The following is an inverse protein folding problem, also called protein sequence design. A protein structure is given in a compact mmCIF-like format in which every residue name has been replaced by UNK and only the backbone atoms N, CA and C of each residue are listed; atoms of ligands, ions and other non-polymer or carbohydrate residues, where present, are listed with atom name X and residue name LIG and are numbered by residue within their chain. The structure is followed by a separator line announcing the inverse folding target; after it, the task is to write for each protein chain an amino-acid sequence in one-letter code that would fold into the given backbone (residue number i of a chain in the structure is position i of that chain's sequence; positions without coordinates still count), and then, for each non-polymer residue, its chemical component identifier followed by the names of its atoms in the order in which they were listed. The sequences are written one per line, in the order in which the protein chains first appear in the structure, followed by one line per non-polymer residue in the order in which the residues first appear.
data_IF_304855394756
#
_entry.id   IF_304855394756
#
_cell.length_a   1.000
_cell.length_b   1.000
_cell.length_c   1.000
_cell.angle_alpha   90.00
_cell.angle_beta   90.00
_cell.angle_gamma   90.00
#
_symmetry.space_group_name_H-M   'P 1'
#
loop_
_entity.id
_entity.type
_entity.pdbx_description
1 polymer ?
#
# COMPACT_ATOMS: atom_id res chain seq x y z
N UNK A 1 20.47 18.45 7.24
CA UNK A 1 18.92 18.19 7.24
C UNK A 1 19.16 17.19 6.99
N UNK A 2 17.90 16.31 6.63
CA UNK A 2 17.63 14.83 6.27
C UNK A 2 18.16 14.54 4.57
N UNK A 3 18.35 15.49 3.97
CA UNK A 3 18.83 15.57 2.77
C UNK A 3 20.43 15.09 3.09
N UNK A 4 21.18 15.40 3.85
CA UNK A 4 22.68 15.08 4.44
C UNK A 4 22.76 13.77 5.03
N UNK A 5 21.57 13.06 4.86
CA UNK A 5 22.08 11.53 5.56
C UNK A 5 22.17 10.56 4.43
N UNK A 6 22.86 9.48 4.75
CA UNK A 6 23.23 8.37 3.84
C UNK A 6 21.87 7.98 3.16
N UNK A 7 21.29 7.38 2.17
CA UNK A 7 20.52 7.38 1.34
C UNK A 7 20.08 5.88 1.45
N UNK A 8 19.37 5.14 0.89
CA UNK A 8 19.05 3.70 0.89
C UNK A 8 19.07 3.66 -0.57
N UNK A 9 20.23 2.58 -1.11
CA UNK A 9 20.58 2.91 -2.99
C UNK A 9 19.59 2.27 -3.46
N UNK A 10 19.60 2.35 -4.86
CA UNK A 10 19.13 0.95 -5.69
C UNK A 10 19.06 -0.33 -5.64
N UNK A 11 20.48 -0.55 -5.41
CA UNK A 11 20.95 -1.67 -4.88
C UNK A 11 20.85 -2.44 -3.76
N UNK A 12 20.95 -1.38 -3.09
CA UNK A 12 20.36 -1.64 -1.18
C UNK A 12 19.14 -2.60 -1.82
N UNK A 13 18.18 -1.46 -1.64
CA UNK A 13 16.44 -1.94 -1.83
C UNK A 13 16.46 -3.28 -2.97
N UNK A 14 17.12 -3.66 -4.16
CA UNK A 14 17.58 -4.14 -4.61
C UNK A 14 17.88 -5.71 -4.22
N UNK A 15 18.92 -5.58 -3.66
CA UNK A 15 19.26 -6.96 -2.99
C UNK A 15 18.37 -6.95 -1.65
N UNK A 16 17.86 -5.96 -0.96
CA UNK A 16 17.15 -6.78 -0.01
C UNK A 16 15.73 -7.54 -0.20
N UNK A 17 15.08 -7.12 -1.90
CA UNK A 17 14.26 -8.05 -2.11
C UNK A 17 14.18 -9.02 -3.12
N UNK A 18 15.43 -9.08 -3.02
CA UNK A 18 15.87 -10.34 -4.05
C UNK A 18 16.47 -11.40 -2.65
N UNK A 19 16.64 -10.71 -1.90
CA UNK A 19 16.79 -11.87 -0.32
C UNK A 19 15.80 -12.10 0.05
N UNK A 20 14.47 -11.36 -0.17
CA UNK A 20 12.98 -11.74 1.05
C UNK A 20 12.45 -12.47 -0.64
N UNK A 21 12.37 -12.88 -1.99
CA UNK A 21 12.14 -13.54 -3.01
C UNK A 21 12.76 -14.76 -3.60
N UNK A 22 14.08 -14.94 -3.05
CA UNK A 22 14.84 -15.91 -3.24
C UNK A 22 13.65 -17.08 -2.90
N UNK A 23 13.72 -18.12 -3.76
CA UNK A 23 13.00 -19.44 -3.65
C UNK A 23 13.91 -20.38 -2.63
N UNK A 24 13.20 -20.90 -1.49
CA UNK A 24 14.19 -21.66 -0.58
C UNK A 24 14.66 -23.37 -1.36
N UNK A 25 15.98 -23.59 -1.57
CA UNK A 25 16.01 -24.56 -2.05
C UNK A 25 16.10 -25.96 -1.13
N UNK A 26 14.86 -26.30 -0.77
CA UNK A 26 14.60 -27.67 0.21
C UNK A 26 13.10 -27.60 -0.40
N UNK A 27 12.65 -28.93 -0.17
CA UNK A 27 11.51 -29.33 -0.05
C UNK A 27 10.51 -28.60 0.87
N UNK A 28 8.75 -28.64 1.67
CA UNK A 28 8.09 -28.65 2.18
C UNK A 28 7.78 -27.26 2.87
N UNK A 29 8.78 -26.21 1.80
CA UNK A 29 8.30 -24.42 1.89
C UNK A 29 7.62 -23.82 0.85
N UNK A 30 6.41 -23.39 0.92
CA UNK A 30 5.98 -22.71 0.51
C UNK A 30 6.49 -21.45 -0.07
N UNK A 31 7.33 -20.65 -0.62
CA UNK A 31 7.40 -19.32 -0.83
C UNK A 31 6.20 -18.40 -1.05
N UNK A 32 5.74 -17.97 -0.13
CA UNK A 32 4.40 -16.87 -0.80
C UNK A 32 5.52 -15.96 -1.29
N UNK A 33 4.90 -15.86 -2.39
CA UNK A 33 5.07 -14.89 -3.74
C UNK A 33 6.44 -15.05 -4.69
N UNK A 34 6.30 -14.98 -6.01
CA UNK A 34 7.04 -14.21 -6.86
C UNK A 34 8.13 -12.55 -7.00
N UNK A 35 7.02 -11.97 -6.33
CA UNK A 35 6.95 -10.44 -6.20
C UNK A 35 6.26 -10.30 -4.96
N UNK A 36 6.78 -8.39 -4.92
CA UNK A 36 6.01 -7.84 -3.21
C UNK A 36 5.32 -7.07 -4.06
N UNK A 37 4.39 -6.98 -4.00
CA UNK A 37 3.19 -5.49 -4.22
C UNK A 37 3.69 -4.12 -2.50
N UNK A 38 3.50 -3.34 -3.05
CA UNK A 38 3.97 -2.50 -2.26
C UNK A 38 3.25 -1.08 -2.68
N UNK A 39 2.82 -0.24 -1.59
CA UNK A 39 2.19 0.96 -1.64
C UNK A 39 3.12 2.19 -2.29
N UNK A 40 3.06 3.01 -2.82
CA UNK A 40 3.78 4.57 -3.71
C UNK A 40 3.35 5.75 -2.63
N UNK A 41 1.92 5.58 -2.34
CA UNK A 41 1.35 6.64 -1.67
C UNK A 41 1.13 7.10 0.24
N UNK A 42 2.08 8.26 0.15
CA UNK A 42 2.30 8.11 1.77
C UNK A 42 0.92 8.46 2.60
N UNK A 43 1.29 7.64 3.54
CA UNK A 43 0.26 7.11 4.76
C UNK A 43 -1.02 8.51 5.30
N UNK A 44 -0.44 9.51 5.09
CA UNK A 44 -1.44 10.75 5.43
C UNK A 44 -1.90 11.45 4.79
N UNK A 45 -1.27 11.55 3.54
CA UNK A 45 -1.61 12.69 2.57
C UNK A 45 -2.54 11.24 1.24
N UNK A 46 -2.64 10.18 1.04
CA UNK A 46 -2.66 8.80 0.37
C UNK A 46 -2.72 9.27 -0.96
N UNK A 47 -1.91 10.06 -1.63
CA UNK A 47 -1.34 10.83 -2.59
C UNK A 47 0.66 10.32 -2.88
N UNK A 48 0.84 10.23 -4.14
CA UNK A 48 1.84 9.78 -4.65
C UNK A 48 3.41 10.70 -3.70
N UNK A 49 4.40 10.06 -2.79
CA UNK A 49 5.19 10.97 -2.23
C UNK A 49 5.99 11.57 -3.23
N UNK A 50 6.12 12.87 -2.70
CA UNK A 50 7.34 13.92 -3.42
C UNK A 50 8.52 13.12 -3.15
N UNK A 51 9.06 13.21 -1.64
CA UNK A 51 10.35 12.76 -1.20
C UNK A 51 10.36 11.18 -0.30
N UNK A 52 10.17 10.37 -1.01
CA UNK A 52 10.25 9.06 -0.43
C UNK A 52 11.18 8.63 0.66
N UNK A 53 10.47 8.55 2.07
CA UNK A 53 11.64 8.26 3.16
C UNK A 53 10.98 6.90 4.22
N UNK A 54 11.70 6.51 4.93
CA UNK A 54 11.62 5.16 5.71
C UNK A 54 12.89 5.26 6.96
N UNK A 55 12.55 5.35 8.34
CA UNK A 55 13.74 4.83 8.94
C UNK A 55 14.98 3.59 8.94
N UNK A 56 15.89 4.05 9.18
CA UNK A 56 17.27 3.34 8.77
C UNK A 56 17.12 1.62 9.35
N UNK A 57 15.99 1.77 10.32
CA UNK A 57 16.04 -0.04 10.89
C UNK A 57 14.68 0.00 10.63
N UNK A 58 13.67 0.42 9.94
CA UNK A 58 12.37 0.23 9.58
C UNK A 58 12.32 -1.47 8.55
N UNK A 59 11.52 -2.41 8.31
CA UNK A 59 11.25 -3.60 7.86
C UNK A 59 10.44 -3.91 6.47
N UNK A 60 9.19 -2.75 6.65
CA UNK A 60 8.28 -2.41 5.50
C UNK A 60 8.75 -1.71 4.21
N UNK A 61 8.55 -1.99 3.21
CA UNK A 61 9.00 -1.76 1.56
C UNK A 61 8.46 -0.09 1.66
N UNK A 62 7.11 -0.19 1.93
CA UNK A 62 6.43 1.20 1.92
C UNK A 62 7.15 2.11 2.50
N UNK A 63 7.48 3.43 1.51
CA UNK A 63 8.19 4.80 2.23
C UNK A 63 7.03 5.82 2.69
N UNK A 64 7.08 6.93 3.29
CA UNK A 64 6.04 7.89 3.54
C UNK A 64 7.10 8.90 3.18
N UNK A 65 6.28 10.31 2.81
CA UNK A 65 7.11 11.79 2.26
C UNK A 65 7.72 12.14 3.26
N UNK A 66 8.89 12.72 2.58
CA UNK A 66 9.66 13.64 4.05
C UNK A 66 8.94 15.30 4.44
N UNK A 67 8.64 15.51 3.59
CA UNK A 67 7.53 16.67 3.90
C UNK A 67 6.09 16.91 4.40
N UNK A 68 5.43 15.97 4.60
CA UNK A 68 4.28 15.51 5.12
C UNK A 68 4.72 15.19 6.77
N UNK A 69 5.87 13.97 6.71
CA UNK A 69 5.81 13.68 7.87
C UNK A 69 6.61 14.10 9.09
N UNK A 70 7.40 15.54 8.40
CA UNK A 70 7.64 16.56 8.93
C UNK A 70 7.04 17.41 9.31
N UNK A 71 5.92 17.78 8.54
CA UNK A 71 4.59 18.51 8.58
C UNK A 71 3.92 17.85 10.14
N UNK A 72 3.27 16.69 10.03
CA UNK A 72 2.68 16.20 10.93
C UNK A 72 3.17 16.63 12.55
N UNK A 73 4.36 16.63 12.94
CA UNK A 73 5.33 16.46 14.18
C UNK A 73 5.14 17.33 14.70
N UNK A 74 4.73 17.44 16.16
CA UNK A 74 4.14 18.13 17.05
C UNK A 74 5.19 19.55 17.55
N UNK A 75 6.67 19.22 17.30
CA UNK A 75 7.69 20.21 17.64
C UNK A 75 7.86 20.85 16.86
N UNK A 76 7.54 21.44 15.41
CA UNK A 76 8.01 22.64 14.96
C UNK A 76 7.41 23.80 15.21
N UNK A 77 7.96 24.27 16.47
CA UNK A 77 7.23 25.86 17.05
C UNK A 77 8.47 25.98 18.14
N UNK A 78 9.11 25.10 18.58
CA UNK A 78 10.66 25.64 19.08
C UNK A 78 11.80 26.20 18.39
N UNK A 79 12.37 27.48 17.86
CA UNK A 79 13.22 28.13 17.30
C UNK A 79 14.62 27.37 17.80
N UNK A 80 14.92 26.62 18.90
CA UNK A 80 15.79 26.19 19.56
C UNK A 80 16.59 24.94 19.14
N UNK A 81 18.20 24.99 19.80
CA UNK A 81 18.78 24.17 18.86
C UNK A 81 18.41 22.72 19.74
N UNK A 82 17.75 22.32 19.99
CA UNK A 82 17.62 20.84 20.94
C UNK A 82 17.16 19.75 19.87
N UNK A 83 17.14 18.57 20.09
CA UNK A 83 16.15 17.54 19.62
C UNK A 83 15.05 17.44 20.40
N UNK A 84 14.24 17.07 19.88
CA UNK A 84 12.65 16.97 20.26
C UNK A 84 12.07 16.45 21.65
N UNK A 85 11.81 17.10 23.05
CA UNK A 85 11.45 16.60 24.07
C UNK A 85 10.49 14.99 24.26
N UNK A 86 10.05 14.84 23.26
CA UNK A 86 8.98 13.57 23.32
C UNK A 86 9.78 13.09 22.20
N UNK A 87 10.41 11.87 22.29
CA UNK A 87 10.69 10.34 22.19
C UNK A 87 9.41 9.71 20.88
N UNK A 88 8.43 9.55 21.49
CA UNK A 88 7.21 8.56 21.11
C UNK A 88 6.64 9.20 19.89
N UNK A 89 7.01 11.36 19.76
CA UNK A 89 6.26 11.47 18.69
C UNK A 89 7.18 11.13 17.33
N UNK A 90 8.60 10.16 17.04
CA UNK A 90 8.94 9.99 16.25
C UNK A 90 9.39 8.87 15.70
N UNK A 91 7.99 7.62 16.25
CA UNK A 91 7.84 6.59 15.79
C UNK A 91 7.41 6.43 14.40
N UNK A 92 8.05 5.58 13.39
CA UNK A 92 7.52 5.40 12.48
C UNK A 92 6.05 5.09 12.01
N UNK A 93 5.24 5.65 11.25
CA UNK A 93 3.69 5.60 11.25
C UNK A 93 3.23 4.36 10.59
N UNK A 94 4.51 3.34 9.83
CA UNK A 94 3.91 2.17 9.47
C UNK A 94 4.42 1.00 10.46
N UNK A 95 5.41 1.12 11.49
CA UNK A 95 6.17 -0.30 12.05
C UNK A 95 6.52 0.27 13.66
N UNK A 96 6.09 1.55 14.26
CA UNK A 96 6.80 2.15 15.32
C UNK A 96 8.18 2.25 15.40
N UNK A 97 8.98 1.98 14.44
CA UNK A 97 10.46 1.93 15.13
C UNK A 97 11.24 3.66 14.68
N UNK A 98 12.05 3.96 14.99
CA UNK A 98 12.90 5.45 14.91
C UNK A 98 13.13 5.99 13.34
N UNK A 99 11.92 6.72 13.32
CA UNK A 99 12.02 7.92 12.52
C UNK A 99 12.14 9.25 13.06
N UNK A 100 13.38 9.50 14.05
CA UNK A 100 13.86 10.68 14.02
C UNK A 100 14.36 11.02 12.60
N UNK A 101 14.25 12.52 12.44
CA UNK A 101 15.55 12.99 11.52
C UNK A 101 16.72 12.61 11.04
N UNK A 102 17.50 12.44 12.34
CA UNK A 102 19.16 11.70 11.68
C UNK A 102 18.60 9.96 11.38
N UNK A 103 17.46 9.47 11.67
CA UNK A 103 17.47 7.96 11.10
C UNK A 103 16.77 8.04 10.17
N UNK A 104 16.35 8.83 9.45
CA UNK A 104 15.47 8.59 8.03
C UNK A 104 16.55 8.68 6.90
N UNK A 105 16.12 8.04 6.00
CA UNK A 105 17.02 7.67 4.72
C UNK A 105 16.01 7.81 3.67
N UNK A 106 16.55 9.11 2.43
CA UNK A 106 15.89 9.02 1.12
C UNK A 106 15.85 7.62 0.16
N UNK A 107 14.78 6.77 0.02
CA UNK A 107 15.39 5.75 -0.74
C UNK A 107 14.93 5.97 -2.25
N UNK A 108 16.34 5.83 -2.85
CA UNK A 108 16.68 5.84 -4.19
C UNK A 108 15.59 4.99 -5.09
N UNK A 109 15.59 4.26 -4.64
CA UNK A 109 14.55 2.59 -6.07
C UNK A 109 12.91 3.74 -5.72
N UNK A 110 12.66 3.98 -4.61
CA UNK A 110 11.81 4.95 -4.71
C UNK A 110 11.61 6.13 -5.25
N UNK A 111 12.72 6.46 -4.86
CA UNK A 111 12.28 7.77 -6.20
C UNK A 111 12.49 7.83 -7.81
N UNK A 112 13.38 6.67 -8.25
CA UNK A 112 13.14 6.00 -9.34
C UNK A 112 11.98 5.81 -9.99
N UNK A 113 11.39 5.00 -9.06
CA UNK A 113 9.92 4.69 -9.38
C UNK A 113 9.08 5.67 -9.54
N UNK A 114 8.89 6.82 -8.48
CA UNK A 114 8.14 8.13 -9.03
C UNK A 114 8.41 8.58 -9.71
N UNK A 115 9.63 8.98 -10.38
CA UNK A 115 9.93 9.59 -11.80
C UNK A 115 9.45 9.08 -12.80
N UNK A 116 9.67 7.56 -12.66
CA UNK A 116 8.74 6.77 -14.01
C UNK A 116 7.78 7.19 -14.03
N UNK A 117 6.40 6.99 -12.85
CA UNK A 117 4.90 7.13 -12.74
C UNK A 117 4.91 8.57 -12.92
N UNK A 118 5.32 9.31 -13.00
CA UNK A 118 5.26 10.79 -13.09
C UNK A 118 5.62 11.09 -14.37
N UNK A 119 6.57 10.64 -15.28
CA UNK A 119 6.81 10.76 -16.60
C UNK A 119 5.61 9.93 -17.41
N UNK A 120 5.30 8.71 -17.15
CA UNK A 120 4.47 8.23 -17.92
C UNK A 120 2.97 8.66 -17.73
N UNK A 121 2.75 9.75 -16.74
CA UNK A 121 1.09 10.01 -16.45
C UNK A 121 0.21 9.12 -15.25
N UNK A 122 0.93 8.52 -14.98
CA UNK A 122 0.75 7.09 -13.78
C UNK A 122 0.34 7.42 -12.17
N UNK A 123 0.37 9.20 -12.26
CA UNK A 123 0.57 9.66 -10.64
C UNK A 123 -0.91 8.79 -9.99
N UNK A 124 -1.62 8.42 -10.47
CA UNK A 124 -3.26 7.98 -10.16
C UNK A 124 -2.94 6.69 -9.29
N UNK A 125 -2.09 5.96 -9.39
CA UNK A 125 -1.34 4.90 -9.41
C UNK A 125 -0.86 4.55 -7.88
N UNK A 126 -1.59 4.36 -7.48
CA UNK A 126 -1.68 3.38 -5.57
C UNK A 126 -0.43 2.43 -5.24
N UNK A 127 -0.32 1.66 -6.16
CA UNK A 127 0.80 0.50 -5.83
C UNK A 127 0.97 0.15 -6.83
N UNK A 128 2.51 -0.92 -5.98
CA UNK A 128 3.50 -1.33 -7.46
C UNK A 128 3.87 -2.70 -7.33
N UNK A 129 4.14 -3.36 -8.02
CA UNK A 129 4.01 -5.18 -7.65
C UNK A 129 5.63 -5.31 -8.46
N UNK A 130 6.37 -5.40 -7.74
CA UNK A 130 8.33 -5.91 -7.80
C UNK A 130 8.45 -7.29 -7.73
N UNK A 131 9.56 -7.60 -9.00
CA UNK A 131 10.13 -8.75 -8.74
C UNK A 131 11.35 -9.25 -8.62
N UNK A 132 11.42 -10.13 -8.44
CA UNK A 132 13.20 -10.44 -7.61
C UNK A 132 14.49 -9.97 -8.56
N UNK A 133 14.65 -9.71 -9.16
CA UNK A 133 15.05 -8.51 -10.30
C UNK A 133 15.24 -7.55 -10.24
N UNK A 134 14.68 -7.06 -9.25
CA UNK A 134 14.08 -5.40 -9.22
C UNK A 134 13.64 -4.87 -10.26
N UNK A 135 12.70 -5.23 -11.38
CA UNK A 135 12.24 -4.91 -11.68
C UNK A 135 10.54 -4.84 -11.47
N UNK A 136 9.76 -3.82 -11.92
CA UNK A 136 8.47 -3.59 -11.30
C UNK A 136 7.58 -2.98 -12.45
N UNK A 137 5.95 -3.26 -12.49
CA UNK A 137 5.22 -2.81 -13.09
C UNK A 137 4.13 -2.21 -11.77
N UNK A 138 3.67 -1.35 -12.30
CA UNK A 138 2.38 -0.88 -11.54
C UNK A 138 1.26 -1.60 -11.46
N UNK A 139 0.89 -1.38 -10.25
CA UNK A 139 -0.74 -2.28 -10.46
C UNK A 139 -1.96 -1.31 -9.68
N UNK A 140 -2.98 -0.56 -11.30
CA UNK A 140 -3.96 -0.30 -10.98
C UNK A 140 -4.92 -0.83 -10.26
N UNK A 141 -5.25 0.00 -9.73
CA UNK A 141 -6.79 -0.27 -8.79
C UNK A 141 -7.74 -0.34 -9.93
N UNK A 142 -8.89 -1.49 -10.22
CA UNK A 142 -10.24 -1.88 -10.64
C UNK A 142 -10.79 -0.32 -10.49
N UNK A 143 -11.13 0.50 -11.53
CA UNK A 143 -12.07 1.62 -11.37
C UNK A 143 -13.90 1.32 -11.00
N UNK A 144 -14.01 1.84 -9.34
CA UNK A 144 -15.23 1.22 -8.83
C UNK A 144 -16.66 2.03 -9.32
N UNK A 145 -16.27 2.65 -10.64
CA UNK A 145 -17.46 3.33 -11.79
C UNK A 145 -17.03 2.97 -13.20
N UNK A 146 -17.64 2.07 -13.46
CA UNK A 146 -18.83 1.83 -14.77
C UNK A 146 -19.16 0.43 -15.28
N UNK A 147 -19.81 -0.22 -14.04
CA UNK A 147 -20.56 -1.27 -14.47
C UNK A 147 -21.95 -1.06 -14.92
N UNK A 148 -22.37 -0.04 -15.71
CA UNK A 148 -23.61 0.36 -15.95
C UNK A 148 -23.23 0.64 -17.65
N UNK A 149 -24.24 -0.23 -18.43
CA UNK A 149 -24.78 -0.82 -19.91
C UNK A 149 -23.74 -0.80 -20.88
N UNK A 150 -23.59 -2.15 -20.81
CA UNK A 150 -23.66 -3.14 -22.44
C UNK A 150 -24.51 -4.09 -22.59
N UNK A 151 -25.17 -3.96 -22.92
CA UNK A 151 -25.93 -5.63 -23.45
C UNK A 151 -27.39 -5.12 -24.62
N UNK A 152 -26.48 -5.52 -25.50
CA UNK A 152 -28.03 -5.29 -26.93
C UNK A 152 -28.34 -6.30 -26.89
N UNK A 153 -29.62 -5.54 -26.62
CA UNK A 153 -31.11 -6.60 -26.65
C UNK A 153 -31.68 -6.65 -27.84
N UNK A 154 -31.88 -8.08 -28.36
CA UNK A 154 -32.59 -8.40 -29.70
C UNK A 154 -33.50 -9.70 -30.09
N UNK A 155 -34.93 -8.79 -30.11
CA UNK A 155 -35.73 -9.91 -30.70
C UNK A 155 -36.22 -11.13 -29.39
N UNK A 156 -37.59 -11.09 -28.93
CA UNK A 156 -38.14 -12.34 -28.56
C UNK A 156 -39.46 -12.84 -29.32
N UNK A 157 -39.86 -13.98 -28.43
CA UNK A 157 -41.02 -14.60 -28.90
C UNK A 157 -41.53 -15.42 -27.83
N UNK A 158 -43.22 -15.43 -28.34
CA UNK A 158 -44.14 -15.80 -27.11
C UNK A 158 -44.47 -16.75 -26.53
N UNK A 159 -44.71 -16.54 -25.08
CA UNK A 159 -45.40 -18.16 -24.38
C UNK A 159 -46.16 -18.80 -25.05
N UNK A 160 -46.49 -19.92 -24.42
CA UNK A 160 -47.70 -20.46 -24.19
C UNK A 160 -47.51 -20.55 -22.49
N UNK A 161 -48.66 -20.54 -21.69
CA UNK A 161 -49.15 -20.55 -20.11
C UNK A 161 -49.41 -22.19 -19.54
N UNK A 162 -49.29 -22.96 -18.67
CA UNK A 162 -50.00 -23.64 -18.14
C UNK A 162 -49.86 -24.07 -16.71
N UNK A 163 -50.51 -23.91 -15.67
CA UNK A 163 -50.61 -24.77 -14.33
C UNK A 163 -48.87 -24.32 -13.54
N UNK A 164 -49.33 -24.89 -11.99
CA UNK A 164 -50.37 -24.94 -11.05
C UNK A 164 -50.04 -24.77 -9.98
N UNK A 165 -50.47 -23.88 -8.60
CA UNK A 165 -50.25 -23.49 -7.21
C UNK A 165 -50.01 -24.43 -6.63
N UNK A 166 -49.00 -24.40 -5.18
CA UNK A 166 -49.48 -24.78 -4.02
C UNK A 166 -48.64 -24.19 -3.37
N UNK A 167 -49.22 -23.83 -1.95
CA UNK A 167 -48.39 -23.22 -0.58
C UNK A 167 -48.59 -24.31 0.54
N UNK A 168 -48.58 -24.12 1.74
CA UNK A 168 -47.65 -22.96 2.44
C UNK A 168 -46.69 -23.46 3.05
N UNK A 169 -45.62 -23.33 4.30
CA UNK A 169 -46.10 -22.67 5.41
C UNK A 169 -44.60 -22.12 6.52
N UNK A 170 -44.39 -21.25 7.00
CA UNK A 170 -43.23 -20.89 7.46
C UNK A 170 -42.54 -21.63 9.07
N UNK A 171 -41.92 -21.91 9.09
CA UNK A 171 -40.98 -22.06 10.47
C UNK A 171 -40.35 -21.18 11.62
N UNK A 172 -40.96 -21.55 12.83
CA UNK A 172 -41.47 -20.79 13.68
C UNK A 172 -39.65 -20.50 14.66
N UNK A 173 -39.85 -19.39 15.30
CA UNK A 173 -38.54 -19.02 15.79
C UNK A 173 -38.93 -19.22 17.39
N UNK A 174 -37.86 -19.81 18.03
CA UNK A 174 -37.67 -20.16 19.47
C UNK A 174 -37.16 -19.14 20.04
N UNK A 175 -38.31 -18.88 21.18
CA UNK A 175 -37.80 -17.37 22.12
C UNK A 175 -36.71 -18.37 23.19
N UNK A 176 -36.13 -17.67 23.76
CA UNK A 176 -35.48 -18.59 24.96
C UNK A 176 -35.92 -17.47 26.12
N UNK A 177 -36.43 -17.18 27.31
CA UNK A 177 -36.49 -16.68 28.73
C UNK A 177 -35.75 -16.54 29.47
N UNK A 178 -34.82 -16.02 29.90
CA UNK A 178 -33.78 -16.13 30.55
C UNK A 178 -34.03 -15.99 32.38
N UNK A 179 -34.05 -16.76 33.25
CA UNK A 179 -33.98 -16.43 34.95
C UNK A 179 -33.11 -15.83 35.79
#
# INVERSE_FOLDING_TARGET
MVEDNPRTSIEETKQKICQRLKPAGSDDIIAEGDHICVAVTDPFSSSLFAIPVRGADCKHWECFDLNIWLRTRPGKRSSDTGEPTIPDCWKCPICDLDARPVRLRIDEFFTDVRAKLIMNGEESIKKICIQFDGSWRPLPEPDEAEDEKQSPAASGQKRPVLSQATGPEPAQVIFIEDD
#
